data_IF_983978234033
#
_entry.id   IF_983978234033
#
_cell.length_a   1.000
_cell.length_b   1.000
_cell.length_c   1.000
_cell.angle_alpha   90.00
_cell.angle_beta   90.00
_cell.angle_gamma   90.00
#
_symmetry.space_group_name_H-M   'P 1'
#
loop_
_entity.id
_entity.type
_entity.pdbx_description
1 polymer ?
#
# COMPACT_ATOMS: atom_id res chain seq x y z
N UNK A 1 -32.48 29.23 33.65
CA UNK A 1 -31.50 30.34 32.97
C UNK A 1 -30.96 28.71 32.29
N UNK A 2 -30.74 27.55 32.37
CA UNK A 2 -30.15 26.58 31.48
C UNK A 2 -31.11 26.01 30.20
N UNK A 3 -32.20 26.57 30.18
CA UNK A 3 -32.71 26.56 28.92
C UNK A 3 -32.40 27.22 27.72
N UNK A 4 -31.72 28.23 27.76
CA UNK A 4 -31.23 29.54 26.86
C UNK A 4 -29.96 28.47 26.45
N UNK A 5 -29.25 28.04 27.28
CA UNK A 5 -27.71 27.16 26.21
C UNK A 5 -28.08 26.54 25.75
N UNK A 6 -29.18 25.28 26.09
CA UNK A 6 -29.38 24.41 25.22
C UNK A 6 -29.53 24.69 23.82
N UNK A 7 -30.65 26.01 24.07
CA UNK A 7 -31.18 26.22 22.42
C UNK A 7 -30.45 27.15 21.54
N UNK A 8 -29.25 27.68 22.02
CA UNK A 8 -28.31 27.85 21.40
C UNK A 8 -27.14 27.11 20.75
N UNK A 9 -26.86 25.71 21.48
CA UNK A 9 -26.37 24.68 20.98
C UNK A 9 -26.86 24.12 20.01
N UNK A 10 -28.22 23.95 20.27
CA UNK A 10 -28.87 23.14 19.33
C UNK A 10 -28.82 23.94 17.74
N UNK A 11 -29.12 24.99 18.16
CA UNK A 11 -28.88 25.84 16.96
C UNK A 11 -27.59 26.43 16.23
N UNK A 12 -26.48 26.42 16.64
CA UNK A 12 -25.10 26.49 16.05
C UNK A 12 -24.89 25.02 15.56
N UNK A 13 -25.27 23.70 16.24
CA UNK A 13 -25.09 22.47 15.58
C UNK A 13 -25.73 22.14 13.92
N UNK A 14 -27.18 22.79 14.05
CA UNK A 14 -27.75 22.93 13.22
C UNK A 14 -27.27 23.88 12.05
N UNK A 15 -26.80 24.82 12.42
CA UNK A 15 -26.00 25.34 11.63
C UNK A 15 -25.09 24.93 10.83
N UNK A 16 -23.98 24.73 11.45
CA UNK A 16 -22.67 23.96 10.98
C UNK A 16 -23.33 22.69 10.32
N UNK A 17 -24.26 21.89 10.11
CA UNK A 17 -24.82 20.96 9.64
C UNK A 17 -25.49 21.52 8.83
N UNK A 18 -25.89 22.53 8.52
CA UNK A 18 -26.79 23.34 7.20
C UNK A 18 -25.39 24.27 6.32
N UNK A 19 -24.20 23.87 6.54
CA UNK A 19 -23.21 24.37 5.87
C UNK A 19 -22.70 23.10 4.85
N UNK A 20 -22.53 23.07 3.93
CA UNK A 20 -22.59 22.50 2.50
C UNK A 20 -21.29 21.83 2.87
N UNK A 21 -21.17 20.70 2.51
CA UNK A 21 -19.25 20.52 1.80
C UNK A 21 -18.41 21.27 1.40
N UNK A 22 -17.63 22.33 1.77
CA UNK A 22 -16.79 23.36 0.73
C UNK A 22 -16.03 22.41 -0.89
N UNK A 23 -16.59 22.58 -1.60
CA UNK A 23 -16.50 22.31 -3.03
C UNK A 23 -14.62 22.16 -3.25
N UNK A 24 -13.99 23.12 -2.51
CA UNK A 24 -12.40 22.67 -2.97
C UNK A 24 -11.75 21.34 -2.05
N UNK A 25 -12.77 21.19 -0.58
CA UNK A 25 -12.53 19.70 -0.02
C UNK A 25 -13.17 18.73 -0.94
N UNK A 26 -14.32 18.64 -1.25
CA UNK A 26 -15.03 17.57 -2.49
C UNK A 26 -13.71 17.21 -3.35
N UNK A 27 -13.11 18.27 -3.68
CA UNK A 27 -12.19 17.67 -5.38
C UNK A 27 -10.85 17.62 -4.77
N UNK A 28 -10.54 18.01 -3.53
CA UNK A 28 -9.38 17.15 -2.91
C UNK A 28 -9.33 16.01 -2.91
N UNK A 29 -10.33 15.87 -1.62
CA UNK A 29 -11.35 14.11 -1.57
C UNK A 29 -11.00 13.18 -3.18
N UNK A 30 -11.96 13.68 -4.26
CA UNK A 30 -11.95 12.96 -5.34
C UNK A 30 -10.96 12.92 -5.84
N UNK A 31 -9.75 14.07 -6.32
CA UNK A 31 -8.03 14.36 -7.08
C UNK A 31 -7.38 13.29 -5.65
N UNK A 32 -7.58 13.34 -4.76
CA UNK A 32 -6.59 12.51 -3.73
C UNK A 32 -7.19 10.72 -3.72
N UNK A 33 -8.11 10.28 -3.34
CA UNK A 33 -8.81 9.29 -3.99
C UNK A 33 -8.89 8.84 -5.08
N UNK A 34 -8.56 9.35 -6.08
CA UNK A 34 -8.26 8.91 -7.41
C UNK A 34 -7.34 8.41 -7.68
N UNK A 35 -6.20 9.28 -6.99
CA UNK A 35 -4.85 9.53 -6.92
C UNK A 35 -4.33 8.00 -6.21
N UNK A 36 -4.63 8.40 -5.03
CA UNK A 36 -4.84 6.68 -3.83
C UNK A 36 -5.09 5.36 -4.19
N UNK A 37 -6.39 5.24 -5.21
CA UNK A 37 -6.77 4.12 -5.90
C UNK A 37 -5.71 4.07 -6.72
N UNK A 38 -5.85 4.84 -7.69
CA UNK A 38 -4.88 4.45 -8.84
C UNK A 38 -3.38 3.66 -8.35
N UNK A 39 -2.66 4.37 -7.13
CA UNK A 39 -1.61 4.23 -6.52
C UNK A 39 -1.67 2.47 -5.91
N UNK A 40 -2.89 2.43 -5.61
CA UNK A 40 -2.95 0.89 -4.46
C UNK A 40 -3.09 -0.02 -5.15
N UNK A 41 -4.46 0.53 -6.09
CA UNK A 41 -4.31 -0.89 -7.39
C UNK A 41 -3.53 -1.09 -8.18
N UNK A 42 -2.52 -0.59 -8.38
CA UNK A 42 -1.15 -0.31 -9.40
C UNK A 42 0.01 -1.24 -8.53
N UNK A 43 0.13 -0.81 -7.21
CA UNK A 43 1.05 -1.51 -6.15
C UNK A 43 0.50 -2.54 -6.11
N UNK A 44 -0.98 -2.86 -6.36
CA UNK A 44 -1.49 -4.31 -5.83
C UNK A 44 -1.62 -5.25 -7.03
N UNK A 45 -1.50 -4.95 -8.22
CA UNK A 45 -1.16 -5.17 -9.38
C UNK A 45 0.13 -5.86 -9.57
N UNK A 46 1.04 -4.90 -9.56
CA UNK A 46 2.61 -5.16 -9.55
C UNK A 46 2.88 -6.15 -8.35
N UNK A 47 2.26 -6.27 -7.09
CA UNK A 47 2.45 -7.80 -6.45
C UNK A 47 1.85 -9.05 -6.55
N UNK A 48 0.87 -8.67 -7.28
CA UNK A 48 0.29 -9.68 -7.93
C UNK A 48 0.79 -10.44 -8.75
N UNK A 49 1.48 -9.48 -10.14
CA UNK A 49 1.83 -9.69 -11.43
C UNK A 49 3.59 -10.31 -10.68
N UNK A 50 4.52 -9.93 -9.83
CA UNK A 50 5.36 -10.68 -9.39
C UNK A 50 5.22 -11.79 -8.37
N UNK A 51 4.03 -12.29 -8.05
CA UNK A 51 3.74 -13.69 -7.74
C UNK A 51 2.91 -14.58 -8.34
N UNK A 52 2.63 -14.13 -9.70
CA UNK A 52 2.15 -14.88 -10.71
C UNK A 52 3.34 -14.97 -11.46
N UNK A 53 3.81 -14.25 -12.39
CA UNK A 53 5.32 -14.15 -12.87
C UNK A 53 6.55 -14.95 -11.85
N UNK A 54 6.92 -16.62 -12.81
CA UNK A 54 7.96 -17.03 -12.42
C UNK A 54 8.93 -16.10 -12.00
N UNK A 55 9.58 -16.01 -10.22
CA UNK A 55 10.41 -15.38 -9.95
C UNK A 55 12.08 -15.45 -10.58
N UNK A 56 12.40 -14.11 -10.94
CA UNK A 56 13.25 -14.26 -12.14
C UNK A 56 14.28 -15.14 -12.13
N UNK A 57 13.98 -16.84 -12.95
CA UNK A 57 14.68 -17.79 -12.53
C UNK A 57 16.34 -17.15 -12.37
N UNK A 58 17.41 -16.77 -11.67
CA UNK A 58 18.40 -16.79 -11.92
C UNK A 58 18.76 -17.57 -13.04
N UNK A 59 18.94 -16.98 -14.66
CA UNK A 59 19.29 -17.89 -15.14
C UNK A 59 20.03 -19.52 -14.80
N UNK A 60 19.81 -20.22 -14.94
CA UNK A 60 20.43 -21.71 -14.36
C UNK A 60 21.79 -21.75 -14.91
N UNK A 61 22.49 -21.54 -13.46
CA UNK A 61 24.31 -21.88 -13.18
C UNK A 61 24.66 -22.74 -13.68
N UNK A 62 25.07 -22.92 -15.00
CA UNK A 62 25.46 -23.79 -16.01
C UNK A 62 25.91 -24.69 -15.02
N UNK A 63 26.16 -26.20 -15.01
CA UNK A 63 26.78 -27.59 -14.12
C UNK A 63 27.79 -27.12 -14.49
N UNK A 64 28.53 -26.33 -15.47
CA UNK A 64 29.72 -26.17 -14.79
C UNK A 64 30.06 -25.08 -13.63
N UNK A 65 29.41 -23.81 -13.88
CA UNK A 65 29.65 -22.92 -12.86
C UNK A 65 28.86 -23.57 -11.49
N UNK A 66 27.94 -24.08 -11.69
CA UNK A 66 27.87 -24.86 -10.11
C UNK A 66 28.82 -25.89 -9.24
N UNK A 67 29.73 -26.38 -10.74
CA UNK A 67 30.63 -27.42 -10.13
C UNK A 67 31.73 -26.59 -9.41
N UNK A 68 32.11 -25.32 -10.12
CA UNK A 68 32.85 -24.16 -9.93
C UNK A 68 32.97 -23.72 -8.44
N UNK A 69 31.74 -23.04 -8.40
CA UNK A 69 31.55 -22.36 -7.09
C UNK A 69 31.57 -23.93 -5.62
N UNK A 70 31.01 -24.74 -5.87
CA UNK A 70 30.95 -26.15 -5.04
C UNK A 70 32.24 -26.67 -4.59
N UNK A 71 33.11 -26.73 -5.48
CA UNK A 71 34.80 -26.75 -5.63
C UNK A 71 35.69 -25.73 -4.98
N UNK A 72 35.14 -24.17 -5.18
CA UNK A 72 36.09 -22.93 -4.25
C UNK A 72 35.28 -22.63 -2.75
N UNK A 73 34.11 -23.74 -2.65
CA UNK A 73 33.45 -23.67 -1.29
C UNK A 73 33.89 -24.67 -0.59
N UNK A 74 34.82 -25.44 -1.04
CA UNK A 74 35.57 -26.73 -0.34
C UNK A 74 33.67 -27.74 0.16
N UNK A 75 33.83 -28.73 0.20
CA UNK A 75 33.02 -29.59 0.90
C UNK A 75 33.41 -30.34 2.13
N UNK A 76 32.64 -29.94 3.05
CA UNK A 76 33.04 -29.72 5.01
C UNK A 76 32.53 -31.81 4.33
N UNK A 77 33.87 -32.32 5.19
CA UNK A 77 33.71 -33.73 5.04
C UNK A 77 32.41 -34.24 5.49
N UNK A 78 31.85 -35.25 5.16
CA UNK A 78 30.87 -35.78 5.84
C UNK A 78 31.06 -36.74 6.84
N UNK A 79 31.33 -36.62 8.40
CA UNK A 79 31.99 -36.75 9.30
C UNK A 79 32.83 -36.38 10.43
N UNK A 80 31.68 -35.19 10.17
CA UNK A 80 32.31 -33.80 11.75
C UNK A 80 30.55 -33.29 12.09
#
# INVERSE_FOLDING_TARGET
MGEQFSGSAENLVMEEATKGLNPGLVVLLVIGGLVLFFLVGNYALYMYAQKTLPMKKKKPVSKKKMKRERLKQGVSAPGE
#
